data_IF_767123562678
#
_entry.id   IF_767123562678
#
_cell.length_a   1.000
_cell.length_b   1.000
_cell.length_c   1.000
_cell.angle_alpha   90.00
_cell.angle_beta   90.00
_cell.angle_gamma   90.00
#
_symmetry.space_group_name_H-M   'P 1'
#
loop_
_entity.id
_entity.type
_entity.pdbx_description
1 polymer ?
#
# COMPACT_ATOMS: atom_id res chain seq x y z
N UNK A 1 -12.13 15.30 -6.05
CA UNK A 1 -10.86 15.70 -5.69
C UNK A 1 -10.07 16.37 -6.96
N UNK A 2 -9.10 17.35 -6.41
CA UNK A 2 -8.16 17.90 -8.31
C UNK A 2 -7.16 16.51 -8.42
N UNK A 3 -7.10 15.48 -8.97
CA UNK A 3 -5.35 15.07 -8.97
C UNK A 3 -4.78 15.74 -9.95
N UNK A 4 -3.09 15.36 -9.46
CA UNK A 4 -2.01 16.15 -10.14
C UNK A 4 -1.00 15.45 -10.60
N UNK A 5 -0.91 16.31 -11.87
CA UNK A 5 0.77 15.67 -12.40
C UNK A 5 1.96 15.75 -12.23
N UNK A 6 2.93 15.02 -11.89
CA UNK A 6 4.33 15.41 -11.55
C UNK A 6 5.35 15.40 -12.61
N UNK A 7 5.32 15.89 -13.52
CA UNK A 7 6.50 16.04 -14.41
C UNK A 7 7.83 15.59 -14.26
N UNK A 8 8.45 14.60 -14.32
CA UNK A 8 10.13 14.13 -13.86
C UNK A 8 10.85 14.18 -15.39
N UNK A 9 12.16 14.86 -15.44
CA UNK A 9 12.92 13.86 -16.20
C UNK A 9 14.24 13.75 -15.95
N UNK A 10 14.72 12.66 -15.88
CA UNK A 10 15.93 12.41 -15.14
C UNK A 10 16.94 12.78 -15.86
N UNK A 11 16.95 13.08 -17.23
CA UNK A 11 18.26 13.70 -18.09
C UNK A 11 18.30 15.16 -17.58
N UNK A 12 17.04 16.01 -17.05
CA UNK A 12 17.26 17.56 -16.57
C UNK A 12 17.70 17.52 -15.35
N UNK A 13 18.69 16.92 -14.63
CA UNK A 13 19.22 17.80 -13.20
C UNK A 13 18.81 16.47 -12.60
N UNK A 14 19.79 15.64 -11.96
CA UNK A 14 18.88 14.67 -10.35
C UNK A 14 17.93 15.16 -9.40
N UNK A 15 16.76 15.21 -9.85
CA UNK A 15 15.62 15.61 -8.68
C UNK A 15 15.02 14.64 -7.70
N UNK A 16 16.06 13.17 -7.65
CA UNK A 16 16.37 12.40 -6.86
C UNK A 16 17.44 11.58 -6.56
N UNK A 17 17.74 11.46 -4.84
CA UNK A 17 19.27 10.38 -4.40
C UNK A 17 19.24 9.24 -5.10
N UNK A 18 19.30 9.44 -6.35
CA UNK A 18 19.07 7.91 -7.01
C UNK A 18 17.76 7.16 -6.75
N UNK A 19 17.33 7.53 -8.51
CA UNK A 19 15.84 6.66 -8.32
C UNK A 19 15.46 5.41 -7.55
N UNK A 20 16.27 3.81 -8.34
CA UNK A 20 16.47 3.08 -7.98
C UNK A 20 16.15 2.80 -6.42
N UNK A 21 17.04 3.56 -5.56
CA UNK A 21 17.38 3.08 -4.38
C UNK A 21 15.90 3.90 -3.63
N UNK A 22 15.41 5.21 -4.48
CA UNK A 22 14.15 5.80 -3.51
C UNK A 22 13.11 4.68 -3.61
N UNK A 23 13.16 3.90 -5.00
CA UNK A 23 11.93 2.82 -5.10
C UNK A 23 12.20 1.92 -4.09
N UNK A 24 13.72 1.68 -3.50
CA UNK A 24 13.76 0.37 -2.60
C UNK A 24 13.19 0.80 -1.12
N UNK A 25 13.59 1.91 -0.77
CA UNK A 25 13.60 2.80 0.22
C UNK A 25 11.99 2.96 0.62
N UNK A 26 11.37 2.80 -0.56
CA UNK A 26 9.87 3.03 -0.54
C UNK A 26 9.24 1.80 -0.24
N UNK A 27 9.82 0.60 -0.62
CA UNK A 27 9.64 -0.67 -0.67
C UNK A 27 9.79 -1.34 0.76
N UNK A 28 10.74 -0.52 1.39
CA UNK A 28 10.96 -1.23 2.70
C UNK A 28 9.84 -0.08 4.08
N UNK A 29 10.13 1.19 3.57
CA UNK A 29 9.12 1.75 4.24
C UNK A 29 7.53 2.18 4.61
N UNK A 30 7.08 1.93 3.24
CA UNK A 30 5.91 1.88 2.69
C UNK A 30 5.39 3.24 2.29
N UNK A 31 5.95 4.22 2.33
CA UNK A 31 6.07 5.88 2.46
C UNK A 31 7.33 6.50 1.94
N UNK A 32 7.47 6.99 1.06
CA UNK A 32 8.56 8.18 0.40
C UNK A 32 8.09 9.71 0.32
N UNK A 33 8.38 10.53 1.41
CA UNK A 33 7.80 11.67 1.51
C UNK A 33 8.79 13.07 0.60
N UNK A 34 8.75 13.62 -0.39
CA UNK A 34 9.33 14.77 -1.05
C UNK A 34 8.50 15.93 -1.05
N UNK A 35 9.21 17.05 -1.04
CA UNK A 35 8.73 18.43 -1.64
C UNK A 35 8.90 18.65 -3.11
N UNK A 36 7.65 18.92 -3.70
CA UNK A 36 7.29 19.11 -5.48
C UNK A 36 6.85 20.72 -5.41
N UNK A 37 7.61 21.21 -6.79
CA UNK A 37 7.05 22.68 -6.97
C UNK A 37 5.83 22.70 -7.96
N UNK A 38 5.03 23.39 -7.50
CA UNK A 38 3.57 23.55 -7.84
C UNK A 38 3.50 24.60 -8.72
N UNK A 39 4.27 25.36 -9.25
CA UNK A 39 4.16 26.55 -9.47
C UNK A 39 3.19 27.21 -9.04
N UNK A 40 2.84 28.72 -9.86
CA UNK A 40 1.69 29.37 -9.47
C UNK A 40 0.74 29.20 -9.64
N UNK A 41 -0.34 28.68 -10.69
CA UNK A 41 -1.39 27.84 -11.02
C UNK A 41 -2.16 28.03 -9.57
N UNK A 42 -3.51 26.84 -10.37
CA UNK A 42 -4.25 26.18 -9.01
C UNK A 42 -3.55 25.21 -8.34
N UNK A 43 -3.59 25.32 -7.28
CA UNK A 43 -2.42 24.55 -6.55
C UNK A 43 -3.50 23.57 -5.36
N UNK A 44 -3.03 22.26 -5.46
CA UNK A 44 -3.53 20.24 -4.79
C UNK A 44 -3.37 21.12 -3.80
N UNK A 45 -4.47 20.34 -2.75
CA UNK A 45 -4.96 20.25 -1.52
C UNK A 45 -4.35 19.12 -1.17
N UNK A 46 -4.06 18.53 0.55
CA UNK A 46 -3.88 17.83 1.01
C UNK A 46 -5.00 16.56 1.15
N UNK A 47 -4.58 15.38 0.60
CA UNK A 47 -5.11 14.71 0.49
C UNK A 47 -5.40 14.37 -1.84
N UNK A 48 -4.96 15.23 -2.25
CA UNK A 48 -4.81 15.00 -3.68
C UNK A 48 -4.30 13.79 -3.96
N UNK A 49 -4.71 13.36 -5.32
CA UNK A 49 -3.84 11.68 -5.70
C UNK A 49 -2.44 12.88 -6.57
N UNK A 50 -1.24 12.25 -6.86
CA UNK A 50 -0.41 12.76 -7.22
C UNK A 50 0.55 11.72 -8.17
N UNK A 51 0.66 11.82 -8.84
CA UNK A 51 0.82 10.85 -10.30
C UNK A 51 2.35 11.39 -10.98
N UNK A 52 3.61 10.24 -10.69
CA UNK A 52 4.47 10.89 -11.26
C UNK A 52 4.67 10.41 -12.58
N UNK A 53 5.19 11.60 -13.77
CA UNK A 53 5.23 11.63 -14.75
C UNK A 53 6.59 11.53 -15.63
N UNK A 54 7.19 10.22 -15.96
CA UNK A 54 8.42 10.24 -16.71
C UNK A 54 8.23 10.32 -17.76
N UNK A 55 9.72 11.65 -18.12
CA UNK A 55 10.10 12.17 -19.42
C UNK A 55 11.03 12.07 -19.81
N UNK A 56 11.78 11.35 -20.99
CA UNK A 56 12.96 11.67 -21.15
C UNK A 56 13.76 10.65 -22.57
N UNK A 57 15.14 10.60 -22.39
CA UNK A 57 15.47 9.55 -23.50
C UNK A 57 15.17 7.86 -23.14
N UNK A 58 14.86 7.71 -21.97
CA UNK A 58 14.46 6.43 -20.96
C UNK A 58 13.22 6.11 -21.28
N UNK A 59 12.63 6.91 -21.78
CA UNK A 59 10.73 6.70 -22.25
C UNK A 59 10.06 7.78 -21.56
N UNK A 60 8.61 7.79 -21.75
CA UNK A 60 7.87 8.42 -21.30
C UNK A 60 6.42 7.70 -20.94
N UNK A 61 6.18 7.95 -19.46
CA UNK A 61 5.31 7.22 -18.60
C UNK A 61 4.56 7.34 -17.61
N UNK A 62 3.64 6.69 -17.14
CA UNK A 62 3.35 6.84 -15.33
C UNK A 62 4.06 5.98 -14.73
N UNK A 63 4.56 6.68 -13.81
CA UNK A 63 5.64 5.90 -13.23
C UNK A 63 5.83 5.70 -11.61
N UNK A 64 4.49 6.37 -11.12
CA UNK A 64 4.12 5.81 -9.75
C UNK A 64 2.92 7.10 -8.94
N UNK A 65 2.42 6.64 -8.46
CA UNK A 65 1.37 7.14 -6.86
C UNK A 65 1.96 7.80 -5.85
N UNK A 66 1.38 8.92 -5.56
CA UNK A 66 1.19 9.64 -4.35
C UNK A 66 0.24 10.06 -3.60
N UNK A 67 0.32 11.04 -2.69
CA UNK A 67 -0.65 11.34 -2.33
C UNK A 67 0.11 13.12 -1.43
N UNK A 68 -0.78 14.25 -1.55
CA UNK A 68 -0.45 15.20 -1.10
C UNK A 68 -0.56 15.33 -0.31
N UNK A 69 0.60 15.59 0.83
CA UNK A 69 0.56 15.65 2.22
C UNK A 69 0.69 16.96 3.14
N UNK A 70 0.60 17.68 2.54
CA UNK A 70 0.99 19.38 3.16
C UNK A 70 -0.03 19.97 2.19
N UNK A 71 -0.54 21.81 3.03
CA UNK A 71 -0.74 22.72 2.15
C UNK A 71 0.67 23.14 1.24
N UNK A 72 0.39 23.70 -0.05
CA UNK A 72 1.29 24.63 -0.60
C UNK A 72 2.56 25.53 0.99
N UNK A 73 3.45 25.64 0.85
CA UNK A 73 4.40 26.29 1.26
C UNK A 73 5.93 26.35 0.44
N UNK A 74 6.31 27.58 1.04
CA UNK A 74 7.31 28.13 0.39
C UNK A 74 8.54 27.72 1.27
N UNK A 75 9.65 27.62 0.49
CA UNK A 75 10.62 27.29 0.76
C UNK A 75 12.02 28.65 0.45
N UNK A 76 11.78 29.37 1.91
CA UNK A 76 12.24 30.51 2.26
C UNK A 76 11.72 32.22 2.01
N UNK A 77 11.63 33.23 2.48
CA UNK A 77 11.10 34.35 2.01
C UNK A 77 11.34 34.92 1.25
N UNK A 78 11.99 34.91 -0.08
CA UNK A 78 12.07 35.16 -1.12
C UNK A 78 10.33 35.55 -1.88
N UNK A 79 10.21 36.88 -2.12
CA UNK A 79 8.73 37.16 -2.51
C UNK A 79 8.95 36.87 -4.08
N UNK A 80 8.01 36.19 -4.20
CA UNK A 80 7.55 35.44 -5.56
C UNK A 80 8.07 34.34 -6.16
N UNK A 81 9.21 32.91 -5.30
CA UNK A 81 9.45 31.85 -4.81
C UNK A 81 7.58 30.85 -5.42
N UNK A 82 8.56 29.87 -6.11
CA UNK A 82 7.34 29.43 -6.41
C UNK A 82 6.85 28.34 -5.19
N UNK A 83 5.45 28.01 -4.97
CA UNK A 83 4.99 27.31 -3.91
C UNK A 83 5.44 25.69 -4.22
N UNK A 84 5.57 25.14 -3.08
CA UNK A 84 6.08 23.49 -2.90
C UNK A 84 4.56 23.09 -2.25
N UNK A 85 5.09 21.70 -2.68
CA UNK A 85 3.90 21.00 -1.50
C UNK A 85 4.87 19.20 -1.31
N UNK A 86 4.51 19.41 -0.31
CA UNK A 86 5.09 17.42 0.35
C UNK A 86 4.31 16.56 -0.33
N UNK A 87 4.23 15.61 -0.98
CA UNK A 87 4.02 14.14 -1.55
C UNK A 87 4.67 13.08 -0.75
N UNK A 88 3.23 12.67 -0.33
CA UNK A 88 4.03 11.21 0.40
C UNK A 88 3.83 9.68 -0.91
N UNK A 89 4.86 9.54 -1.43
CA UNK A 89 4.44 8.33 -2.83
C UNK A 89 4.39 7.08 -2.03
N UNK A 90 3.56 6.00 -2.15
CA UNK A 90 3.12 4.91 -1.81
C UNK A 90 3.21 3.80 -3.06
N UNK A 91 3.31 4.31 -3.88
CA UNK A 91 4.16 3.73 -5.00
C UNK A 91 4.91 3.86 -5.99
N UNK A 92 5.99 3.30 -6.12
CA UNK A 92 7.34 3.82 -7.53
C UNK A 92 7.65 2.95 -8.66
N UNK A 93 7.49 2.83 -9.26
CA UNK A 93 7.75 1.92 -10.60
C UNK A 93 9.15 1.85 -10.82
N UNK A 94 10.41 0.72 -10.49
CA UNK A 94 11.46 0.73 -11.75
C UNK A 94 11.11 1.49 -13.20
N UNK A 95 12.50 2.23 -13.21
CA UNK A 95 12.39 2.88 -15.05
C UNK A 95 12.29 1.44 -15.85
N UNK A 96 11.26 1.35 -16.48
CA UNK A 96 11.20 0.97 -17.67
C UNK A 96 9.52 0.40 -17.90
N UNK A 97 9.64 -0.25 -16.35
CA UNK A 97 7.93 -0.53 -15.85
C UNK A 97 7.03 0.57 -15.95
N UNK A 98 7.19 1.52 -16.05
CA UNK A 98 5.96 2.90 -16.53
C UNK A 98 5.16 2.35 -17.23
N UNK A 99 4.06 3.02 -17.30
CA UNK A 99 2.40 2.71 -18.14
C UNK A 99 2.54 4.09 -19.06
N UNK A 100 3.21 3.14 -20.44
CA UNK A 100 3.46 4.31 -21.91
C UNK A 100 2.78 5.57 -21.81
N UNK A 101 2.70 6.66 -22.01
CA UNK A 101 1.54 7.61 -22.54
C UNK A 101 0.66 7.42 -23.52
N UNK A 102 1.43 6.77 -24.69
CA UNK A 102 0.40 6.70 -25.71
C UNK A 102 -1.43 5.80 -25.27
N UNK A 103 -0.60 4.38 -24.35
CA UNK A 103 -2.27 4.20 -23.73
C UNK A 103 -2.47 4.94 -22.90
N UNK A 104 -2.04 5.66 -21.85
CA UNK A 104 -2.65 7.01 -20.90
C UNK A 104 -3.30 8.14 -22.10
N UNK A 105 -3.05 8.28 -22.88
CA UNK A 105 -3.57 9.22 -23.64
C UNK A 105 -4.84 8.75 -24.78
N UNK A 106 -5.17 7.31 -24.78
CA UNK A 106 -6.00 6.61 -25.26
C UNK A 106 -7.27 6.67 -24.53
N UNK A 107 -6.75 6.67 -23.30
CA UNK A 107 -7.71 6.53 -22.20
C UNK A 107 -8.61 8.04 -21.48
N UNK A 108 -7.31 8.96 -21.26
CA UNK A 108 -7.69 10.00 -20.95
C UNK A 108 -6.96 11.29 -21.70
N UNK A 109 -8.05 11.61 -23.32
CA UNK A 109 -7.37 12.30 -24.16
C UNK A 109 -7.55 13.49 -23.60
N UNK A 110 -8.15 14.05 -22.64
CA UNK A 110 -8.55 15.17 -22.49
C UNK A 110 -7.04 16.25 -21.66
N UNK A 111 -6.20 15.05 -21.20
CA UNK A 111 -5.10 15.41 -20.53
C UNK A 111 -4.01 15.93 -21.39
N UNK A 112 -3.43 17.06 -21.51
CA UNK A 112 -2.12 17.79 -21.71
C UNK A 112 -0.71 16.65 -21.20
N UNK A 113 -1.13 15.60 -21.62
CA UNK A 113 0.43 14.92 -21.56
C UNK A 113 1.78 15.40 -22.01
N UNK A 114 2.19 16.23 -22.33
CA UNK A 114 3.40 16.79 -23.05
C UNK A 114 3.40 17.61 -22.40
N UNK A 115 3.01 18.73 -22.04
CA UNK A 115 3.41 19.42 -21.43
C UNK A 115 2.79 19.66 -19.26
N UNK A 116 2.86 18.16 -19.27
CA UNK A 116 2.52 17.64 -17.98
C UNK A 116 3.36 17.42 -17.41
N UNK A 117 4.48 16.36 -18.53
CA UNK A 117 6.20 16.23 -18.93
C UNK A 117 7.06 17.19 -18.23
N UNK A 118 6.34 18.18 -18.82
CA UNK A 118 7.44 19.95 -18.58
C UNK A 118 7.31 20.44 -17.99
N UNK A 119 6.82 20.52 -16.64
CA UNK A 119 6.86 22.01 -16.04
C UNK A 119 6.88 21.36 -14.40
N UNK A 120 6.30 22.31 -13.66
CA UNK A 120 5.40 22.20 -12.30
C UNK A 120 3.55 21.19 -12.02
N UNK A 121 3.40 21.09 -11.21
CA UNK A 121 2.37 19.99 -11.11
C UNK A 121 1.45 20.55 -12.05
N UNK A 122 0.34 19.66 -12.79
CA UNK A 122 -0.52 19.65 -13.46
C UNK A 122 -1.73 19.34 -12.80
N UNK A 123 -3.05 20.43 -12.48
CA UNK A 123 -3.97 19.80 -12.10
C UNK A 123 -4.82 18.48 -13.19
N UNK A 124 -5.52 17.68 -12.96
CA UNK A 124 -6.11 16.92 -13.69
C UNK A 124 -7.46 16.65 -13.59
N UNK A 125 -8.55 16.73 -14.26
CA UNK A 125 -9.73 16.87 -14.42
C UNK A 125 -10.19 15.50 -13.59
N UNK A 126 -11.59 15.41 -12.74
CA UNK A 126 -11.96 14.50 -12.10
C UNK A 126 -12.18 13.21 -13.17
N UNK A 127 -12.60 13.43 -14.46
CA UNK A 127 -12.88 12.51 -15.09
C UNK A 127 -11.51 11.74 -15.41
N UNK A 128 -10.58 12.99 -16.06
CA UNK A 128 -9.71 11.88 -16.16
C UNK A 128 -8.82 11.03 -15.26
N UNK A 129 -8.95 11.86 -14.66
CA UNK A 129 -8.44 11.21 -12.70
C UNK A 129 -8.71 9.96 -12.80
N UNK A 130 -10.28 9.42 -12.58
CA UNK A 130 -11.20 8.49 -12.59
C UNK A 130 -10.51 7.49 -13.98
N UNK A 131 -10.51 7.92 -15.42
CA UNK A 131 -9.31 7.32 -16.46
C UNK A 131 -8.20 6.46 -15.88
N UNK A 132 -7.61 7.63 -15.67
CA UNK A 132 -5.89 7.37 -14.93
C UNK A 132 -6.13 6.21 -13.75
N UNK A 133 -6.71 6.11 -12.91
CA UNK A 133 -6.98 5.50 -11.73
C UNK A 133 -7.30 3.92 -12.61
N UNK A 134 -8.35 3.67 -13.20
CA UNK A 134 -8.79 2.78 -13.53
C UNK A 134 -7.58 2.17 -14.46
N UNK A 135 -7.01 2.70 -15.05
CA UNK A 135 -5.84 2.04 -16.38
C UNK A 135 -4.87 1.80 -15.48
N UNK A 136 -4.60 2.55 -14.12
CA UNK A 136 -3.54 1.82 -13.28
C UNK A 136 -3.82 1.08 -12.41
N UNK A 137 -5.11 0.39 -12.16
CA UNK A 137 -6.02 -1.28 -11.68
C UNK A 137 -5.39 -2.12 -12.82
N UNK A 138 -6.02 -1.80 -13.89
CA UNK A 138 -5.68 -2.52 -14.72
C UNK A 138 -4.21 -2.92 -14.94
N UNK A 139 -3.50 -2.19 -14.70
CA UNK A 139 -1.42 -2.38 -14.90
C UNK A 139 -1.17 -2.95 -13.53
N UNK A 140 -1.76 -2.77 -12.71
CA UNK A 140 -1.06 -3.36 -11.32
C UNK A 140 -1.70 -4.76 -10.41
N UNK A 141 -0.99 -5.70 -10.89
CA UNK A 141 -1.27 -7.11 -10.04
C UNK A 141 -1.33 -6.41 -8.29
N UNK A 142 -2.51 -7.23 -7.44
CA UNK A 142 -2.87 -7.48 -6.25
C UNK A 142 -1.28 -7.93 -4.81
N UNK A 143 -1.65 -6.76 -4.51
CA UNK A 143 -0.43 -7.18 -3.06
C UNK A 143 -0.13 -8.60 -2.76
N UNK A 144 0.81 -8.98 -3.09
CA UNK A 144 1.02 -10.65 -2.93
C UNK A 144 0.71 -10.99 -1.10
N UNK A 145 1.43 -9.86 -0.61
CA UNK A 145 1.52 -10.27 1.02
C UNK A 145 -0.09 -9.66 1.59
N UNK A 146 -1.03 -8.83 1.18
CA UNK A 146 -1.83 -8.42 1.28
C UNK A 146 -2.89 -8.47 0.01
N UNK A 147 -3.84 -9.22 -0.54
CA UNK A 147 -4.73 -9.11 -1.73
C UNK A 147 -5.55 -8.39 -1.21
N UNK A 148 -5.89 -8.43 0.10
CA UNK A 148 -7.48 -7.71 0.69
C UNK A 148 -7.18 -6.22 0.87
N UNK A 149 -6.21 -5.75 0.40
CA UNK A 149 -5.72 -4.51 0.45
C UNK A 149 -5.75 -3.68 -0.76
N UNK A 150 -6.29 -2.63 -1.04
CA UNK A 150 -6.44 -1.92 -2.68
C UNK A 150 -5.15 -1.69 -2.80
N UNK A 151 -4.50 -1.64 -3.98
CA UNK A 151 -3.37 -1.53 -4.26
C UNK A 151 -3.39 -0.04 -4.26
N UNK A 152 -2.13 1.07 -4.29
CA UNK A 152 -1.97 2.31 -4.05
C UNK A 152 -2.32 3.24 -5.36
N UNK A 153 -3.32 3.73 -5.55
CA UNK A 153 -3.82 4.88 -6.67
C UNK A 153 -4.97 4.32 -7.18
N UNK A 154 -5.32 3.11 -6.77
CA UNK A 154 -6.96 2.58 -7.37
C UNK A 154 -8.01 3.10 -6.68
N UNK A 155 -8.52 3.38 -5.40
CA UNK A 155 -9.78 4.36 -4.43
C UNK A 155 -9.07 5.68 -4.73
N UNK A 156 -9.82 6.58 -4.72
CA UNK A 156 -10.05 7.57 -4.41
C UNK A 156 -9.30 7.59 -2.91
N UNK A 157 -8.89 8.98 -2.52
CA UNK A 157 -8.32 9.20 -0.80
C UNK A 157 -8.90 9.57 -0.05
N UNK A 158 -10.50 9.82 -0.31
CA UNK A 158 -11.95 9.78 0.54
C UNK A 158 -12.41 8.77 0.96
N UNK A 159 -11.99 8.10 0.28
CA UNK A 159 -12.74 6.33 0.72
C UNK A 159 -11.32 5.57 0.98
N UNK A 160 -10.46 5.73 1.25
CA UNK A 160 -9.07 5.24 2.36
C UNK A 160 -8.93 5.36 3.60
N UNK A 161 -9.20 4.59 4.25
CA UNK A 161 -8.55 4.70 5.78
C UNK A 161 -7.10 4.56 6.04
N UNK A 162 -6.37 5.37 6.82
CA UNK A 162 -4.87 5.02 6.80
C UNK A 162 -4.77 3.84 8.20
N UNK A 163 -4.35 2.76 7.96
CA UNK A 163 -3.95 1.70 8.89
C UNK A 163 -2.39 1.64 9.28
N UNK A 164 -1.92 1.23 10.38
CA UNK A 164 -0.66 1.36 10.84
C UNK A 164 -0.27 -0.58 10.60
N UNK A 165 0.91 -1.00 10.23
CA UNK A 165 0.92 -2.42 10.19
C UNK A 165 2.45 -2.62 10.70
N UNK A 166 1.88 -4.00 11.00
CA UNK A 166 3.49 -4.62 11.30
C UNK A 166 4.43 -4.52 9.98
N UNK A 167 5.54 -3.71 10.05
CA UNK A 167 6.90 -3.54 9.15
C UNK A 167 7.33 -4.86 9.26
N UNK A 168 7.66 -5.44 10.35
CA UNK A 168 8.76 -6.93 10.34
C UNK A 168 7.70 -7.98 9.54
N UNK A 169 6.36 -8.17 9.78
CA UNK A 169 5.18 -9.19 8.99
C UNK A 169 5.35 -9.40 7.38
N UNK A 170 5.41 -7.20 7.17
CA UNK A 170 4.94 -6.66 5.82
C UNK A 170 6.26 -6.92 5.26
N UNK A 171 7.94 -7.25 5.63
CA UNK A 171 9.04 -6.98 4.63
C UNK A 171 9.16 -8.18 3.47
N UNK A 172 9.23 -7.96 2.36
CA UNK A 172 8.75 -8.83 1.30
C UNK A 172 10.53 -9.65 1.73
N UNK A 173 11.35 -9.42 1.69
CA UNK A 173 12.48 -9.93 1.68
C UNK A 173 12.55 -11.07 2.65
N UNK A 174 12.37 -10.52 4.19
CA UNK A 174 12.16 -11.50 5.25
C UNK A 174 11.56 -12.66 4.85
N UNK A 175 10.20 -12.27 4.52
CA UNK A 175 9.14 -13.05 4.24
C UNK A 175 9.73 -14.17 3.18
N UNK A 176 10.45 -13.82 2.52
CA UNK A 176 10.89 -14.63 1.01
C UNK A 176 12.09 -15.94 1.71
N UNK A 177 12.93 -15.30 3.13
CA UNK A 177 14.08 -15.69 3.51
C UNK A 177 12.96 -16.79 4.96
N UNK A 178 11.84 -16.71 5.25
CA UNK A 178 11.61 -17.16 6.21
C UNK A 178 10.36 -18.32 5.57
N UNK A 179 9.78 -18.21 4.40
CA UNK A 179 9.24 -18.89 3.62
C UNK A 179 10.18 -20.10 3.07
N UNK A 180 11.76 -19.47 2.62
CA UNK A 180 12.46 -20.51 1.86
C UNK A 180 13.49 -20.99 3.01
N UNK A 181 13.04 -21.51 4.65
CA UNK A 181 13.14 -22.21 5.35
C UNK A 181 12.39 -22.78 6.28
N UNK A 182 11.41 -22.40 6.25
CA UNK A 182 10.06 -22.71 7.44
C UNK A 182 9.12 -23.92 5.93
N UNK A 183 8.97 -23.29 4.70
CA UNK A 183 8.19 -23.77 3.81
C UNK A 183 6.65 -22.88 4.28
N UNK A 184 5.93 -23.25 3.22
CA UNK A 184 4.40 -22.60 3.17
C UNK A 184 3.46 -23.20 3.71
N UNK A 185 3.82 -24.00 4.62
CA UNK A 185 2.53 -24.66 5.72
C UNK A 185 2.21 -23.52 6.54
N UNK A 186 1.18 -23.90 7.34
CA UNK A 186 0.65 -22.95 8.60
C UNK A 186 1.41 -23.83 9.91
N UNK A 187 2.51 -23.12 10.46
CA UNK A 187 3.07 -24.04 11.76
C UNK A 187 2.00 -24.11 12.27
N UNK A 188 1.03 -23.53 12.74
CA UNK A 188 0.27 -23.88 13.98
C UNK A 188 -1.17 -25.10 12.90
N UNK A 189 -1.70 -25.23 11.82
CA UNK A 189 -3.05 -25.72 12.13
C UNK A 189 -2.68 -26.79 10.46
N UNK A 190 -1.24 -26.52 9.46
CA UNK A 190 -0.91 -27.41 8.80
C UNK A 190 -1.57 -26.96 7.51
N UNK A 191 -2.47 -26.25 7.67
CA UNK A 191 -2.83 -25.69 6.07
C UNK A 191 -1.81 -25.37 5.21
N UNK A 192 -1.71 -25.79 3.96
CA UNK A 192 -1.45 -25.42 2.82
C UNK A 192 -1.89 -24.36 1.90
N UNK A 193 -1.78 -23.39 1.21
CA UNK A 193 -2.60 -22.81 0.44
C UNK A 193 -2.71 -23.70 -1.34
N UNK A 194 -1.21 -23.96 -1.36
CA UNK A 194 -1.21 -24.47 -2.90
C UNK A 194 -1.30 -25.92 -2.60
N UNK A 195 -1.47 -26.82 -1.20
CA UNK A 195 -2.26 -27.98 -1.42
C UNK A 195 -3.71 -28.02 -1.82
N UNK A 196 -4.68 -27.11 -0.92
CA UNK A 196 -6.33 -26.56 -1.21
C UNK A 196 -6.54 -25.82 -2.40
N UNK A 197 -5.36 -25.51 -2.82
CA UNK A 197 -6.27 -24.35 -4.31
C UNK A 197 -5.47 -24.46 -5.26
N UNK A 198 -4.61 -24.94 -5.33
CA UNK A 198 -3.72 -25.52 -6.30
C UNK A 198 -2.70 -24.19 -6.72
N UNK A 199 -2.08 -24.19 -7.91
CA UNK A 199 -1.07 -23.25 -8.19
C UNK A 199 -1.83 -21.95 -7.93
N UNK A 200 -2.81 -21.31 -7.81
CA UNK A 200 -3.06 -19.99 -7.02
C UNK A 200 -2.94 -19.62 -5.96
N UNK A 201 -2.71 -20.53 -5.54
CA UNK A 201 -2.55 -20.83 -3.68
C UNK A 201 -0.65 -20.87 -3.59
N UNK A 202 -0.10 -21.14 -4.26
CA UNK A 202 1.80 -21.53 -4.12
C UNK A 202 2.11 -20.14 -3.48
N UNK A 203 2.81 -20.81 -2.85
CA UNK A 203 3.63 -18.87 -1.64
C UNK A 203 2.80 -18.05 -0.97
N UNK A 204 1.27 -18.42 -1.10
CA UNK A 204 -0.06 -17.72 -0.09
C UNK A 204 0.12 -18.22 1.18
N UNK A 205 0.77 -17.28 2.04
CA UNK A 205 1.04 -17.19 3.28
C UNK A 205 1.26 -16.33 3.77
N UNK A 206 0.65 -16.15 5.22
CA UNK A 206 0.93 -14.89 6.26
C UNK A 206 2.22 -15.47 7.05
N UNK A 207 2.99 -14.56 7.19
CA UNK A 207 4.61 -14.65 8.12
C UNK A 207 3.70 -13.88 9.46
N UNK A 208 4.30 -14.24 10.87
CA UNK A 208 4.36 -13.77 12.08
C UNK A 208 5.07 -13.76 12.72
N UNK A 209 5.46 -12.28 13.62
CA UNK A 209 6.35 -11.95 14.15
C UNK A 209 6.28 -12.81 15.30
N UNK A 210 7.20 -13.56 15.78
CA UNK A 210 7.83 -14.15 17.20
C UNK A 210 8.02 -12.86 18.66
N UNK A 211 8.84 -12.22 18.21
CA UNK A 211 9.50 -11.25 19.23
C UNK A 211 8.57 -10.13 19.64
N UNK A 212 8.08 -9.93 20.85
CA UNK A 212 7.13 -9.18 21.48
C UNK A 212 7.58 -7.83 21.05
N UNK A 213 6.17 -6.82 20.73
CA UNK A 213 6.84 -5.54 20.93
C UNK A 213 8.08 -4.77 22.16
N UNK A 214 7.09 -5.47 23.29
CA UNK A 214 8.04 -4.66 24.30
C UNK A 214 9.22 -5.25 24.12
N UNK A 215 9.62 -5.85 23.71
CA UNK A 215 11.34 -6.20 23.24
C UNK A 215 11.86 -5.33 22.15
N UNK A 216 10.92 -5.33 21.66
CA UNK A 216 11.66 -4.06 20.27
C UNK A 216 12.23 -3.47 20.92
N UNK A 217 13.29 -2.67 20.42
CA UNK A 217 14.67 -2.07 21.15
C UNK A 217 15.24 -1.04 19.79
N UNK A 218 15.75 0.19 20.21
CA UNK A 218 17.02 0.88 19.27
C UNK A 218 17.91 -0.76 18.98
N UNK A 219 18.37 -0.81 17.90
CA UNK A 219 19.04 -1.44 17.20
C UNK A 219 18.69 -2.99 17.35
N UNK A 220 17.53 -3.43 17.31
CA UNK A 220 16.40 -4.54 16.99
C UNK A 220 16.67 -4.60 15.74
N UNK A 221 17.71 -5.79 14.84
CA UNK A 221 17.66 -6.53 13.34
C UNK A 221 16.62 -7.90 13.40
N UNK A 222 15.83 -7.73 13.01
CA UNK A 222 15.05 -8.82 12.08
C UNK A 222 15.74 -9.88 12.06
N UNK A 223 15.83 -11.40 12.59
CA UNK A 223 16.34 -12.35 11.89
C UNK A 223 14.84 -12.97 11.33
N UNK A 224 14.64 -13.60 10.22
CA UNK A 224 13.44 -13.77 9.13
C UNK A 224 13.42 -15.39 9.27
N UNK A 225 14.47 -15.72 9.75
CA UNK A 225 14.57 -17.51 10.52
C UNK A 225 13.99 -17.65 11.71
N UNK A 226 15.05 -16.59 12.64
CA UNK A 226 14.17 -17.57 14.27
C UNK A 226 13.04 -16.43 14.40
N UNK A 227 13.21 -15.03 13.96
CA UNK A 227 11.75 -14.11 14.34
C UNK A 227 10.22 -14.39 13.61
N UNK A 228 10.53 -15.06 12.71
CA UNK A 228 9.12 -15.25 11.79
C UNK A 228 9.21 -16.51 11.61
N UNK A 229 7.39 -16.68 11.26
CA UNK A 229 6.44 -18.17 11.05
C UNK A 229 5.78 -18.07 9.69
N UNK A 230 5.77 -18.52 9.25
CA UNK A 230 4.34 -19.39 8.27
C UNK A 230 3.63 -19.33 9.21
N UNK A 231 2.20 -18.60 9.35
CA UNK A 231 0.45 -19.04 9.51
C UNK A 231 -0.18 -18.17 8.50
N UNK A 232 -1.81 -19.68 8.45
CA UNK A 232 -2.32 -19.29 7.35
C UNK A 232 -3.52 -17.86 8.22
N UNK A 233 -3.88 -16.94 7.05
CA UNK A 233 -4.65 -15.91 7.64
C UNK A 233 -5.16 -15.60 9.44
N UNK A 234 -6.07 -17.09 9.34
CA UNK A 234 -6.96 -17.18 10.47
C UNK A 234 -6.63 -18.10 12.13
N UNK A 235 -4.91 -18.69 11.58
CA UNK A 235 -4.54 -18.92 12.52
C UNK A 235 -3.73 -17.59 13.15
N UNK A 236 -3.27 -16.29 12.02
CA UNK A 236 -2.66 -15.40 12.14
C UNK A 236 -3.47 -14.27 12.94
N UNK A 237 -4.23 -14.22 12.68
CA UNK A 237 -5.85 -13.39 13.28
C UNK A 237 -5.88 -13.85 14.68
N UNK A 238 -5.80 -15.04 14.54
CA UNK A 238 -5.93 -16.08 16.07
C UNK A 238 -4.74 -15.76 16.88
N UNK A 239 -3.17 -15.45 16.80
CA UNK A 239 -2.46 -15.07 17.30
C UNK A 239 -2.41 -13.79 18.05
N UNK A 240 -2.65 -12.72 16.76
CA UNK A 240 -2.76 -11.07 17.80
C UNK A 240 -4.51 -11.05 17.97
N UNK A 241 -4.90 -11.90 18.34
CA UNK A 241 -6.87 -11.90 19.56
C UNK A 241 -6.41 -11.14 20.80
N UNK A 242 -4.96 -10.83 21.36
CA UNK A 242 -4.96 -10.60 22.66
C UNK A 242 -3.62 -9.69 22.05
N UNK A 243 -3.57 -8.79 23.41
CA UNK A 243 -2.15 -8.01 23.58
C UNK A 243 -0.72 -8.17 23.16
N UNK A 244 -0.61 -9.40 23.71
CA UNK A 244 0.12 -10.09 23.73
C UNK A 244 0.11 -11.48 23.22
N UNK A 245 0.91 -11.61 21.72
CA UNK A 245 0.39 -12.73 20.81
C UNK A 245 0.63 -14.00 21.34
N UNK A 246 -0.65 -14.93 20.73
CA UNK A 246 -0.36 -16.65 21.17
C UNK A 246 0.76 -16.61 20.37
N UNK A 247 1.35 -17.79 21.19
CA UNK A 247 2.96 -18.58 21.15
C UNK A 247 1.67 -19.31 19.41
N UNK A 248 2.70 -19.99 18.52
CA UNK A 248 2.34 -21.48 18.06
C UNK A 248 1.78 -22.26 18.63
N UNK A 249 2.35 -22.63 20.25
CA UNK A 249 2.52 -23.73 21.11
C UNK A 249 1.17 -23.46 21.49
N UNK A 250 0.63 -22.51 21.85
CA UNK A 250 -0.75 -21.57 22.89
C UNK A 250 -1.81 -22.13 21.43
N UNK A 251 -1.96 -21.59 20.34
CA UNK A 251 -2.58 -22.21 19.51
C UNK A 251 -3.39 -23.32 19.21
N UNK A 252 -1.69 -24.00 18.76
CA UNK A 252 -1.72 -25.74 18.72
C UNK A 252 -2.73 -26.19 20.14
N UNK A 253 -2.23 -26.28 21.12
CA UNK A 253 -2.90 -26.35 21.99
C UNK A 253 -4.81 -26.34 22.09
N UNK A 254 -5.17 -24.81 22.13
CA UNK A 254 -6.55 -24.59 21.97
C UNK A 254 -7.20 -25.24 20.81
N UNK A 255 -6.32 -25.53 19.28
CA UNK A 255 -6.83 -26.25 18.06
C UNK A 255 -7.62 -27.56 18.81
N UNK A 256 -6.01 -28.24 19.55
CA UNK A 256 -6.57 -29.88 19.93
C UNK A 256 -7.64 -29.84 20.83
N UNK A 257 -8.35 -28.61 21.81
CA UNK A 257 -9.40 -28.84 22.60
C UNK A 257 -10.57 -28.68 22.02
N UNK A 258 -10.48 -27.74 21.09
CA UNK A 258 -11.45 -27.35 20.06
C UNK A 258 -12.42 -28.47 19.36
N UNK A 259 -13.19 -29.47 20.29
CA UNK A 259 -13.52 -30.47 18.93
C UNK A 259 -15.17 -29.89 18.66
N UNK A 260 -15.89 -29.18 19.12
CA UNK A 260 -17.50 -29.31 19.28
C UNK A 260 -17.83 -27.46 19.12
N UNK A 261 -18.54 -26.76 18.28
CA UNK A 261 -19.24 -26.26 17.89
C UNK A 261 -20.44 -25.98 18.95
N UNK A 262 -20.19 -25.38 19.94
CA UNK A 262 -21.71 -24.97 20.80
C UNK A 262 -22.52 -24.50 20.07
N UNK A 263 -23.13 -25.40 19.72
CA UNK A 263 -24.65 -24.76 19.07
C UNK A 263 -25.04 -23.61 19.47
N UNK A 264 -25.42 -22.27 18.87
CA UNK A 264 -25.58 -20.85 19.04
C UNK A 264 -27.09 -20.65 18.81
N UNK A 265 -27.61 -20.18 19.36
CA UNK A 265 -29.10 -19.74 19.74
C UNK A 265 -28.89 -18.44 19.47
N UNK A 266 -29.50 -17.69 18.55
CA UNK A 266 -29.12 -16.46 18.66
C UNK A 266 -29.61 -15.51 19.86
N UNK A 267 -28.51 -14.71 20.66
CA UNK A 267 -28.73 -14.19 21.88
C UNK A 267 -29.99 -13.03 21.60
N UNK A 268 -30.82 -12.92 22.65
CA UNK A 268 -31.64 -11.33 22.66
C UNK A 268 -30.28 -10.25 22.22
N UNK A 269 -29.02 -10.07 22.84
CA UNK A 269 -28.17 -8.99 22.63
C UNK A 269 -27.95 -8.95 21.21
N UNK A 270 -27.84 -10.52 20.29
CA UNK A 270 -27.36 -10.39 18.84
C UNK A 270 -28.42 -9.62 17.74
N UNK A 271 -29.77 -10.16 18.61
CA UNK A 271 -30.81 -9.78 18.05
C UNK A 271 -31.04 -7.66 18.27
N UNK A 272 -30.97 -7.75 18.85
CA UNK A 272 -30.74 -6.12 19.73
C UNK A 272 -29.86 -5.09 18.66
N UNK A 273 -28.50 -5.91 18.51
CA UNK A 273 -27.37 -5.60 17.87
C UNK A 273 -27.87 -5.61 16.43
N UNK A 274 -28.62 -6.33 15.66
CA UNK A 274 -29.04 -6.64 14.72
C UNK A 274 -30.18 -5.49 14.41
N UNK A 275 -31.10 -5.15 15.09
CA UNK A 275 -32.33 -3.84 15.33
C UNK A 275 -31.24 -2.84 15.06
N UNK A 276 -30.07 -2.46 16.01
CA UNK A 276 -29.41 -1.05 15.88
C UNK A 276 -28.89 -1.04 14.62
N UNK A 277 -28.10 -2.39 14.26
CA UNK A 277 -27.71 -1.97 12.49
C UNK A 277 -28.73 -1.64 11.77
N UNK A 278 -29.29 -2.02 11.98
CA UNK A 278 -31.06 -1.83 10.76
C UNK A 278 -31.39 -0.03 10.87
N UNK A 279 -31.26 0.35 12.51
CA UNK A 279 -31.43 1.83 12.28
C UNK A 279 -30.64 2.49 12.04
N UNK A 280 -29.00 2.14 12.17
CA UNK A 280 -28.00 2.81 11.47
C UNK A 280 -27.85 2.91 10.37
N UNK A 281 -28.17 2.04 9.37
CA UNK A 281 -28.38 1.90 7.83
C UNK A 281 -29.64 2.74 7.56
N UNK A 282 -30.24 3.30 7.96
CA UNK A 282 -31.81 4.05 7.83
C UNK A 282 -32.63 3.10 7.16
N UNK A 283 -32.26 1.79 7.12
CA UNK A 283 -33.63 0.58 7.01
C UNK A 283 -34.16 0.39 7.85
N UNK A 284 -35.39 1.26 7.59
CA UNK A 284 -36.68 0.73 8.56
C UNK A 284 -37.28 -0.14 7.50
#
# INVERSE_FOLDING_TARGET
MVAVLLGWNPGVGDTWPGYSRVVDELGASGVYRRAWPTGTGTQPGPGADAWLLLHGKTGSGLLGHGVVASAPHHAGDLVGAAPWVDVDFDVLLPLGDQIPVDILAARAPLTDWAAAATGPCRPVPEEQARAIRELWAECRPADEIDPVLPVPGTLPQDALARVCVNRYERNPHARRVCLAHHGTSCAVCGFSFEAAYGPEGAGFIHVHHLVPAAQLGPGYELDPVGDLVPLCPNCHTMAHRRRIPYSVAELRAMRSRAGYISGSVVSQQELDAQADARRILGST
#
